data_IF_122833849929
#
_entry.id   IF_122833849929
#
_cell.length_a   1.000
_cell.length_b   1.000
_cell.length_c   1.000
_cell.angle_alpha   90.00
_cell.angle_beta   90.00
_cell.angle_gamma   90.00
#
_symmetry.space_group_name_H-M   'P 1'
#
loop_
_entity.id
_entity.type
_entity.pdbx_description
1 polymer ?
#
# COMPACT_ATOMS: atom_id res chain seq x y z
N UNK A 1 -7.62 -10.85 18.65
CA UNK A 1 -6.50 -10.10 18.73
C UNK A 1 -6.51 -9.49 17.25
N UNK A 2 -5.94 -8.50 17.29
CA UNK A 2 -5.73 -7.88 15.72
C UNK A 2 -5.01 -8.02 15.61
N UNK A 3 -5.00 -8.52 14.20
CA UNK A 3 -3.79 -8.45 13.17
C UNK A 3 -2.85 -7.21 13.05
N UNK A 4 -1.67 -7.27 13.60
CA UNK A 4 -0.95 -6.32 13.51
C UNK A 4 0.07 -6.49 12.42
N UNK A 5 0.09 -7.62 11.89
CA UNK A 5 1.57 -7.86 10.52
C UNK A 5 1.35 -6.87 9.86
N UNK A 6 0.60 -5.84 8.85
CA UNK A 6 0.51 -4.70 7.81
C UNK A 6 1.39 -3.77 8.75
N UNK A 7 1.14 -3.58 9.78
CA UNK A 7 1.84 -2.69 10.99
C UNK A 7 3.09 -2.77 11.36
N UNK A 8 3.82 -3.83 11.01
CA UNK A 8 5.53 -4.00 11.12
C UNK A 8 6.00 -3.62 10.27
N UNK A 9 5.55 -3.63 8.70
CA UNK A 9 5.78 -2.94 7.71
C UNK A 9 5.72 -1.13 7.30
N UNK A 10 5.24 -0.93 8.10
CA UNK A 10 5.19 0.49 8.47
C UNK A 10 5.72 0.99 9.87
N UNK A 11 7.51 1.43 9.46
CA UNK A 11 7.54 2.38 10.71
C UNK A 11 7.14 3.10 11.26
N UNK A 12 5.77 3.58 11.24
CA UNK A 12 5.13 4.56 11.83
C UNK A 12 4.10 4.17 12.64
N UNK A 13 4.06 5.09 14.05
CA UNK A 13 3.25 4.96 14.94
C UNK A 13 1.43 5.36 14.76
N UNK A 14 0.75 4.20 15.13
CA UNK A 14 -1.01 4.32 14.44
C UNK A 14 -1.27 5.53 15.83
N UNK A 15 -0.66 5.43 16.78
CA UNK A 15 -1.18 7.13 17.93
C UNK A 15 -1.08 8.78 17.07
N UNK A 16 -0.14 8.39 15.89
CA UNK A 16 0.47 9.78 15.25
C UNK A 16 -0.79 9.98 14.69
N UNK A 17 -0.86 9.48 13.42
CA UNK A 17 -2.22 8.92 12.83
C UNK A 17 -3.57 8.87 13.13
N UNK A 18 -3.74 8.61 14.27
CA UNK A 18 -5.20 8.75 15.04
C UNK A 18 -5.41 10.38 16.17
N UNK A 19 -4.39 10.68 16.04
CA UNK A 19 -4.45 11.73 17.31
C UNK A 19 -5.36 12.85 16.54
N UNK A 20 -5.35 13.19 15.76
CA UNK A 20 -6.11 14.26 14.94
C UNK A 20 -7.66 13.77 14.74
N UNK A 21 -8.12 12.45 15.13
CA UNK A 21 -9.49 11.94 15.10
C UNK A 21 -9.96 11.70 16.50
N UNK A 22 -9.07 11.28 17.59
CA UNK A 22 -9.20 10.44 18.55
C UNK A 22 -8.16 11.01 19.64
N UNK A 23 -7.89 12.40 20.59
CA UNK A 23 -7.00 12.75 20.56
C UNK A 23 -6.55 12.18 21.92
N UNK A 24 -7.74 12.31 22.84
CA UNK A 24 -7.81 11.71 24.28
C UNK A 24 -7.16 10.14 24.78
N UNK A 25 -7.99 9.34 23.38
CA UNK A 25 -7.37 7.73 23.51
C UNK A 25 -6.18 7.38 22.82
N UNK A 26 -5.71 8.47 22.00
CA UNK A 26 -4.48 8.08 21.42
C UNK A 26 -3.38 8.94 22.52
N UNK A 27 -3.34 9.91 23.37
CA UNK A 27 -2.65 9.71 24.27
C UNK A 27 -2.54 9.01 25.43
N UNK A 28 -3.52 8.22 25.37
CA UNK A 28 -3.00 7.40 26.61
C UNK A 28 -2.66 5.80 26.18
N UNK A 29 -3.04 5.65 24.75
CA UNK A 29 -2.73 4.41 24.23
C UNK A 29 -0.94 4.99 24.27
N UNK A 30 -0.57 6.55 23.71
CA UNK A 30 0.72 6.36 23.66
C UNK A 30 1.57 6.67 24.84
N UNK A 31 1.12 6.71 26.12
CA UNK A 31 1.98 7.06 27.54
C UNK A 31 2.38 5.48 28.07
N UNK A 32 1.00 4.86 28.22
CA UNK A 32 0.83 3.33 28.90
C UNK A 32 1.05 2.51 27.96
N UNK A 33 0.31 1.78 27.02
CA UNK A 33 0.71 0.78 25.73
C UNK A 33 2.05 0.49 24.77
N UNK A 34 2.78 1.94 24.83
CA UNK A 34 3.38 2.35 24.13
C UNK A 34 4.94 2.96 24.72
N UNK A 35 4.44 3.32 26.38
CA UNK A 35 5.94 3.36 26.97
C UNK A 35 6.42 5.15 26.52
N UNK A 36 6.20 5.66 25.66
CA UNK A 36 6.41 7.07 25.85
C UNK A 36 6.14 7.98 26.53
N UNK A 37 6.67 7.47 27.89
CA UNK A 37 6.50 8.49 28.97
C UNK A 37 7.23 9.96 28.89
N UNK A 38 6.11 10.78 29.13
CA UNK A 38 6.85 11.94 29.42
C UNK A 38 6.86 12.98 28.08
N UNK A 39 6.50 12.25 27.39
CA UNK A 39 6.10 13.29 26.30
C UNK A 39 4.58 12.65 24.99
N UNK A 40 4.37 13.82 24.94
CA UNK A 40 3.06 13.59 24.47
C UNK A 40 2.94 13.54 22.94
N UNK A 41 1.88 12.73 22.73
CA UNK A 41 1.68 12.45 20.86
C UNK A 41 1.37 13.57 20.59
N UNK A 42 0.34 14.94 21.05
CA UNK A 42 0.34 16.33 20.58
C UNK A 42 1.39 16.84 19.60
N UNK A 43 2.86 16.62 20.72
CA UNK A 43 3.76 17.32 20.30
C UNK A 43 4.78 16.66 19.14
N UNK A 44 4.37 15.39 19.16
CA UNK A 44 5.60 15.28 18.20
C UNK A 44 5.11 15.16 16.54
N UNK A 45 6.23 14.90 15.46
CA UNK A 45 5.83 15.55 14.44
C UNK A 45 5.46 14.44 13.91
N UNK A 46 4.80 14.76 12.53
CA UNK A 46 3.51 13.65 11.37
C UNK A 46 4.71 12.71 11.25
N UNK A 47 4.49 11.82 11.47
CA UNK A 47 5.29 10.21 10.89
C UNK A 47 5.58 10.75 9.56
N UNK A 48 6.69 10.32 9.54
CA UNK A 48 7.25 10.04 7.66
C UNK A 48 7.01 9.03 7.37
N UNK A 49 7.38 8.57 5.91
CA UNK A 49 6.92 7.74 4.98
C UNK A 49 8.35 6.93 4.88
N UNK A 50 8.90 5.47 4.32
CA UNK A 50 9.36 5.08 3.77
C UNK A 50 9.66 4.70 2.40
N UNK A 51 10.12 4.83 1.61
CA UNK A 51 10.25 5.01 -0.02
C UNK A 51 10.29 3.54 -0.60
N UNK A 52 11.15 2.40 0.35
CA UNK A 52 11.27 1.23 0.10
C UNK A 52 10.17 0.66 0.65
N UNK A 53 9.56 0.78 1.04
CA UNK A 53 8.21 0.54 2.35
C UNK A 53 7.18 0.86 1.18
N UNK A 54 7.46 1.70 0.44
CA UNK A 54 6.23 2.80 0.03
C UNK A 54 5.69 1.83 -1.37
N UNK A 55 7.13 1.32 -2.11
CA UNK A 55 6.90 0.60 -3.54
C UNK A 55 5.74 -0.77 -3.74
N UNK A 56 5.50 -0.84 -4.49
CA UNK A 56 4.58 -2.07 -4.82
C UNK A 56 5.23 -3.08 -5.35
N UNK A 57 5.58 -4.24 -5.15
CA UNK A 57 5.93 -5.01 -5.84
C UNK A 57 5.33 -5.84 -7.38
N UNK A 58 4.49 -5.96 -6.89
CA UNK A 58 3.43 -5.82 -8.18
C UNK A 58 1.88 -4.68 -8.32
N UNK A 59 2.04 -4.45 -9.49
CA UNK A 59 0.93 -4.03 -9.91
C UNK A 59 -0.07 -4.46 -11.03
N UNK A 60 -1.38 -3.89 -10.99
CA UNK A 60 -2.32 -4.45 -11.35
C UNK A 60 -2.04 -3.70 -12.99
N UNK A 61 -2.40 -4.21 -14.21
CA UNK A 61 -2.47 -3.46 -15.13
C UNK A 61 -3.83 -3.62 -16.13
N UNK A 62 -4.83 -2.54 -16.41
CA UNK A 62 -5.60 -2.23 -17.00
C UNK A 62 -5.57 -2.86 -18.76
N UNK A 63 -5.68 -3.98 -19.13
CA UNK A 63 -5.63 -4.09 -21.10
C UNK A 63 -6.80 -3.86 -21.63
N UNK A 64 -6.78 -2.73 -22.48
CA UNK A 64 -7.62 -2.07 -23.52
C UNK A 64 -7.70 -2.82 -25.23
N UNK A 65 -8.46 -3.37 -25.26
CA UNK A 65 -8.56 -3.23 -27.08
C UNK A 65 -9.40 -2.09 -27.65
N UNK A 66 -9.29 -1.43 -28.89
CA UNK A 66 -9.96 -1.00 -29.15
C UNK A 66 -10.80 0.13 -28.07
N UNK A 67 -10.40 0.69 -27.23
CA UNK A 67 -11.01 1.46 -26.30
C UNK A 67 -11.86 0.88 -24.99
N UNK A 68 -12.15 -0.37 -25.15
CA UNK A 68 -12.79 -1.47 -24.03
C UNK A 68 -11.76 -2.20 -23.18
N UNK A 69 -11.88 -2.26 -22.06
CA UNK A 69 -11.31 -2.79 -21.18
C UNK A 69 -11.46 -4.59 -21.36
N UNK A 70 -10.60 -5.25 -21.60
CA UNK A 70 -10.52 -6.76 -21.79
C UNK A 70 -10.15 -7.56 -21.10
N UNK A 71 -9.10 -7.33 -20.01
CA UNK A 71 -8.45 -8.01 -19.08
C UNK A 71 -7.44 -6.98 -18.52
N UNK A 72 -7.20 -7.84 -16.90
CA UNK A 72 -6.96 -7.06 -15.99
C UNK A 72 -5.23 -8.12 -15.68
N UNK A 73 -4.24 -7.38 -15.80
CA UNK A 73 -3.03 -8.56 -15.34
C UNK A 73 -2.43 -7.86 -14.53
N UNK A 74 -1.94 -8.52 -13.34
CA UNK A 74 -1.08 -8.57 -12.09
C UNK A 74 0.38 -8.63 -12.45
N UNK A 75 0.77 -7.61 -12.33
CA UNK A 75 2.50 -7.61 -13.04
C UNK A 75 3.50 -7.61 -12.30
N UNK A 76 5.11 -7.65 -12.19
CA UNK A 76 5.94 -6.88 -11.51
C UNK A 76 6.14 -5.00 -11.60
N UNK A 77 6.56 -4.49 -10.81
CA UNK A 77 5.79 -3.09 -10.80
C UNK A 77 6.99 -2.39 -12.00
N UNK A 78 8.21 -3.54 -12.38
CA UNK A 78 9.78 -2.81 -12.94
C UNK A 78 9.33 -3.65 -14.15
N UNK A 79 7.88 -4.81 -14.52
CA UNK A 79 8.09 -4.74 -15.78
C UNK A 79 8.34 -4.13 -16.97
N UNK A 80 9.50 -4.78 -17.73
CA UNK A 80 9.46 -4.11 -19.30
C UNK A 80 8.15 -4.13 -20.05
N UNK A 81 8.30 -3.08 -21.14
CA UNK A 81 6.96 -3.21 -22.35
C UNK A 81 7.06 -4.81 -23.33
N UNK A 82 8.34 -5.05 -23.65
CA UNK A 82 7.89 -6.12 -24.43
C UNK A 82 7.37 -7.23 -23.34
N UNK A 83 8.28 -7.49 -22.43
CA UNK A 83 7.75 -9.08 -21.42
C UNK A 83 6.22 -8.60 -21.21
N UNK A 84 6.04 -7.00 -20.51
CA UNK A 84 4.52 -7.01 -20.48
C UNK A 84 3.83 -7.14 -21.73
N UNK A 85 3.96 -7.10 -23.08
CA UNK A 85 2.81 -7.13 -24.08
C UNK A 85 3.10 -8.33 -24.46
N UNK A 86 4.10 -9.71 -24.11
CA UNK A 86 4.36 -10.87 -24.56
C UNK A 86 3.20 -11.96 -23.06
N UNK A 87 2.99 -11.04 -21.95
CA UNK A 87 2.67 -11.71 -20.62
C UNK A 87 1.16 -11.48 -21.19
N UNK A 88 0.43 -10.48 -21.80
CA UNK A 88 -0.66 -9.93 -22.16
C UNK A 88 -1.01 -11.16 -23.10
N UNK A 89 -0.06 -11.01 -24.12
CA UNK A 89 -0.78 -11.70 -25.08
C UNK A 89 -0.49 -13.17 -25.48
N UNK A 90 -0.21 -14.06 -24.42
CA UNK A 90 -0.57 -14.91 -23.83
C UNK A 90 -1.73 -15.22 -23.29
N UNK A 91 -2.31 -14.68 -22.57
CA UNK A 91 -3.39 -15.23 -22.16
C UNK A 91 -4.53 -15.09 -23.03
N UNK A 92 -5.39 -16.02 -23.22
CA UNK A 92 -6.65 -16.70 -23.37
C UNK A 92 -7.21 -15.21 -23.69
N UNK A 93 -7.52 -14.59 -22.85
CA UNK A 93 -8.61 -13.48 -22.28
C UNK A 93 -8.65 -12.00 -23.31
N UNK A 94 -7.15 -11.59 -23.37
CA UNK A 94 -6.50 -10.39 -24.42
C UNK A 94 -6.76 -11.17 -25.95
N UNK A 95 -5.98 -12.31 -25.90
CA UNK A 95 -5.65 -12.95 -27.43
C UNK A 95 -7.16 -12.97 -28.22
N UNK A 96 -8.39 -13.66 -27.59
CA UNK A 96 -9.43 -13.51 -28.38
C UNK A 96 -10.06 -12.38 -28.90
N UNK A 97 -9.92 -11.53 -28.41
CA UNK A 97 -10.27 -10.19 -28.67
C UNK A 97 -9.22 -9.87 -30.02
N UNK A 98 -8.53 -9.99 -30.54
CA UNK A 98 -7.47 -9.85 -31.45
C UNK A 98 -7.82 -10.10 -32.59
N UNK A 99 -8.73 -11.23 -32.46
CA UNK A 99 -9.06 -11.85 -33.69
C UNK A 99 -10.83 -11.64 -34.00
#
# INVERSE_FOLDING_TARGET
MIDLAPMTAVRVDPSKLLCPIAPFITEEVWQEALGHKGHSVHQVPWPDYDEALAKAEVITMMVQVNGKLRDRVTVPAGIDEQELRETVLAREKSAKVLE
#
